data_IF_453170537882
#
_entry.id   IF_453170537882
#
_cell.length_a   1.000
_cell.length_b   1.000
_cell.length_c   1.000
_cell.angle_alpha   90.00
_cell.angle_beta   90.00
_cell.angle_gamma   90.00
#
_symmetry.space_group_name_H-M   'P 1'
#
loop_
_entity.id
_entity.type
_entity.pdbx_description
1 polymer ?
#
# COMPACT_ATOMS: atom_id res chain seq x y z
N UNK A 1 2.13 7.59 0.57
CA UNK A 1 0.85 8.37 0.30
C UNK A 1 -0.40 7.29 0.14
N UNK A 2 -0.60 6.75 -1.04
CA UNK A 2 -1.59 5.25 -0.94
C UNK A 2 -1.83 4.96 0.37
N UNK A 3 -1.13 4.76 1.39
CA UNK A 3 -1.38 3.97 2.42
C UNK A 3 -2.16 4.77 3.62
N UNK A 4 -1.56 6.31 3.39
CA UNK A 4 -2.03 7.36 4.45
C UNK A 4 -3.63 7.55 4.17
N UNK A 5 -3.59 7.90 2.70
CA UNK A 5 -5.18 8.12 2.38
C UNK A 5 -5.94 7.24 2.60
N UNK A 6 -5.36 5.67 2.05
CA UNK A 6 -6.57 4.25 2.69
C UNK A 6 -6.84 4.69 4.28
N UNK A 7 -5.85 5.06 5.09
CA UNK A 7 -5.90 4.64 6.65
C UNK A 7 -6.70 5.96 7.19
N UNK A 8 -6.34 7.25 6.19
CA UNK A 8 -7.53 8.05 6.91
C UNK A 8 -8.98 8.09 6.34
N UNK A 9 -9.22 7.08 4.96
CA UNK A 9 -10.36 6.76 4.84
C UNK A 9 -11.37 5.78 5.27
N UNK A 10 -10.52 4.59 6.01
CA UNK A 10 -10.70 3.71 6.84
C UNK A 10 -10.40 3.55 8.11
N UNK A 11 -10.43 4.13 9.06
CA UNK A 11 -10.01 4.73 10.45
C UNK A 11 -9.91 3.13 11.00
N UNK A 12 -10.77 2.34 10.90
CA UNK A 12 -10.77 0.77 11.60
C UNK A 12 -9.80 -0.21 10.94
N UNK A 13 -9.07 0.11 9.80
CA UNK A 13 -7.95 -0.85 9.30
C UNK A 13 -6.99 -0.02 10.11
N UNK A 14 -6.70 1.21 9.84
CA UNK A 14 -5.60 1.70 10.82
C UNK A 14 -5.73 1.58 12.26
N UNK A 15 -6.61 1.18 12.84
CA UNK A 15 -6.83 1.25 14.04
C UNK A 15 -6.18 -0.67 14.57
N UNK A 16 -7.06 -1.50 13.48
CA UNK A 16 -6.77 -3.17 13.74
C UNK A 16 -4.92 -3.00 13.62
N UNK A 17 -4.33 -2.44 12.63
CA UNK A 17 -3.16 -2.31 12.09
C UNK A 17 -2.24 -1.80 13.64
N UNK A 18 -2.78 -0.91 13.69
CA UNK A 18 -2.05 -0.32 15.20
C UNK A 18 -2.12 -1.09 16.92
N UNK A 19 -3.23 -1.92 16.47
CA UNK A 19 -3.21 -3.35 17.84
C UNK A 19 -2.15 -4.19 17.21
N UNK A 20 -2.09 -4.42 16.69
CA UNK A 20 -1.23 -6.00 15.65
C UNK A 20 0.23 -5.78 16.43
N UNK A 21 0.87 -4.14 15.81
CA UNK A 21 2.11 -3.60 16.57
C UNK A 21 2.13 -3.66 17.52
N UNK A 22 1.33 -3.11 18.90
CA UNK A 22 1.21 -2.85 20.08
C UNK A 22 1.44 -4.45 20.69
N UNK A 23 1.02 -5.49 20.11
CA UNK A 23 1.29 -6.39 20.45
C UNK A 23 2.62 -7.55 20.63
N UNK A 24 3.10 -6.54 19.43
CA UNK A 24 4.56 -7.15 18.86
C UNK A 24 5.77 -6.16 19.59
N UNK A 25 5.79 -5.02 19.25
CA UNK A 25 6.66 -3.79 19.47
C UNK A 25 6.98 -3.51 20.89
N UNK A 26 5.06 -3.25 21.31
CA UNK A 26 5.31 -2.36 22.60
C UNK A 26 5.49 -1.41 22.41
N UNK A 27 5.75 -0.51 21.59
CA UNK A 27 5.52 0.63 21.26
C UNK A 27 6.82 1.51 22.03
N UNK A 28 7.92 0.88 22.08
CA UNK A 28 9.12 0.94 22.85
C UNK A 28 10.33 1.32 22.28
N UNK A 29 9.97 0.75 20.73
CA UNK A 29 10.98 1.23 19.50
C UNK A 29 10.08 0.95 18.40
N UNK A 30 10.83 1.63 17.01
CA UNK A 30 10.70 1.34 15.96
C UNK A 30 10.62 -0.34 15.61
N UNK A 31 9.79 -0.37 14.74
CA UNK A 31 10.01 -2.24 14.14
C UNK A 31 11.05 -2.41 13.17
N UNK A 32 11.53 -3.60 12.93
CA UNK A 32 12.40 -3.82 12.60
C UNK A 32 11.92 -5.23 11.39
N UNK A 33 13.00 -5.43 10.47
CA UNK A 33 12.12 -6.48 9.55
C UNK A 33 12.16 -8.13 10.12
N UNK A 34 13.12 -8.26 11.57
CA UNK A 34 12.88 -9.43 12.31
C UNK A 34 11.17 -9.48 12.81
N UNK A 35 10.49 -8.07 13.15
CA UNK A 35 9.29 -8.19 13.52
C UNK A 35 8.26 -8.66 12.27
N UNK A 36 8.37 -8.53 10.89
CA UNK A 36 7.66 -8.80 9.38
C UNK A 36 7.12 -10.18 9.49
N UNK A 37 7.40 -11.22 10.37
CA UNK A 37 6.91 -12.14 10.16
C UNK A 37 5.92 -12.08 11.29
N UNK A 38 6.01 -11.22 12.66
CA UNK A 38 4.64 -11.00 13.53
C UNK A 38 3.56 -10.15 13.30
N UNK A 39 3.98 -9.33 12.05
CA UNK A 39 2.63 -8.05 11.73
C UNK A 39 2.18 -8.96 10.34
N UNK A 40 1.22 -9.54 10.59
CA UNK A 40 0.54 -10.20 8.97
C UNK A 40 -0.51 -9.30 8.96
N UNK A 41 -0.98 -8.95 9.67
CA UNK A 41 -2.16 -8.05 9.01
C UNK A 41 -1.53 -6.43 8.79
N UNK A 42 -0.47 -5.94 9.13
CA UNK A 42 0.69 -4.97 8.44
C UNK A 42 0.87 -5.41 7.03
N UNK A 43 1.60 -6.86 7.01
CA UNK A 43 1.52 -7.23 5.61
C UNK A 43 0.53 -6.98 4.83
N UNK A 44 -0.64 -7.58 5.28
CA UNK A 44 -1.97 -7.87 4.46
C UNK A 44 -2.11 -6.00 3.90
N UNK A 45 -1.98 -5.11 4.74
CA UNK A 45 -2.65 -3.38 4.48
C UNK A 45 -1.33 -3.54 3.12
N UNK A 46 -0.19 -3.46 3.44
CA UNK A 46 1.11 -3.65 2.20
C UNK A 46 0.42 -4.22 1.05
N UNK A 47 0.40 -5.51 1.01
CA UNK A 47 -0.37 -5.98 -0.17
C UNK A 47 -1.35 -5.75 -0.71
N UNK A 48 -2.60 -4.85 -0.28
CA UNK A 48 -3.60 -4.09 -0.55
C UNK A 48 -3.39 -2.69 -0.95
N UNK A 49 -2.82 -2.10 -0.68
CA UNK A 49 -2.25 -0.82 -0.72
C UNK A 49 -1.07 -1.32 -2.23
N UNK A 50 -0.50 -1.66 -2.82
CA UNK A 50 -0.16 -2.48 -3.98
C UNK A 50 -1.28 -2.52 -4.73
N UNK A 51 -2.56 -3.35 -4.72
CA UNK A 51 -3.57 -4.11 -5.51
C UNK A 51 -4.71 -2.64 -5.96
N UNK A 52 -4.96 -2.05 -4.49
CA UNK A 52 -5.76 -1.28 -4.59
C UNK A 52 -5.34 0.05 -5.39
N UNK A 53 -4.51 0.37 -5.12
CA UNK A 53 -3.76 1.63 -6.41
C UNK A 53 -2.30 1.96 -7.07
N UNK A 54 -2.33 1.28 -8.12
CA UNK A 54 -0.91 1.05 -8.68
C UNK A 54 -0.11 2.24 -8.86
N UNK A 55 0.86 2.39 -8.77
CA UNK A 55 2.27 3.54 -8.95
C UNK A 55 2.21 3.87 -10.30
N UNK A 56 2.53 2.83 -11.14
CA UNK A 56 2.13 2.17 -12.72
C UNK A 56 0.89 1.38 -13.09
N UNK A 57 -0.53 2.21 -12.91
CA UNK A 57 -1.38 1.18 -13.18
C UNK A 57 -1.58 0.74 -14.77
N UNK A 58 -1.17 1.43 -16.01
CA UNK A 58 -0.84 0.66 -17.54
C UNK A 58 0.51 0.12 -17.63
N UNK A 59 1.18 -0.27 -16.96
CA UNK A 59 2.77 -0.68 -16.78
C UNK A 59 3.81 0.11 -17.33
N UNK A 60 4.81 -0.86 -17.74
CA UNK A 60 5.98 -0.26 -18.84
C UNK A 60 5.14 -0.74 -20.00
N UNK A 61 4.87 -0.06 -21.29
CA UNK A 61 4.47 -0.69 -22.53
C UNK A 61 6.30 -1.27 -23.28
N UNK A 62 5.21 -2.50 -23.40
CA UNK A 62 6.44 -3.57 -24.00
C UNK A 62 6.21 -3.66 -25.56
N UNK A 63 7.08 -3.93 -26.49
CA UNK A 63 7.31 -4.41 -27.72
C UNK A 63 7.34 -5.88 -27.75
N UNK A 64 6.38 -6.47 -28.95
CA UNK A 64 7.00 -7.67 -29.99
C UNK A 64 7.83 -8.18 -30.25
N UNK A 65 8.72 -8.27 -30.02
CA UNK A 65 10.48 -9.34 -30.39
C UNK A 65 10.32 -9.63 -31.90
N UNK A 66 9.35 -10.13 -32.22
CA UNK A 66 8.79 -10.79 -33.36
C UNK A 66 7.06 -11.36 -33.81
N UNK A 67 6.71 -11.55 -34.90
CA UNK A 67 5.73 -11.91 -35.39
C UNK A 67 5.14 -12.60 -34.03
N UNK A 68 3.56 -12.87 -33.50
CA UNK A 68 3.31 -13.63 -32.63
C UNK A 68 1.79 -14.14 -32.80
N UNK A 69 1.30 -14.91 -32.74
CA UNK A 69 -0.53 -15.55 -32.23
C UNK A 69 -0.76 -15.21 -30.97
N UNK A 70 -1.80 -14.67 -30.16
CA UNK A 70 -2.11 -14.47 -29.40
C UNK A 70 -3.44 -14.75 -29.05
N UNK A 71 -4.46 -15.79 -28.84
CA UNK A 71 -5.96 -16.07 -28.41
C UNK A 71 -6.35 -15.68 -29.98
N UNK A 72 -5.73 -16.45 -30.83
CA UNK A 72 -6.07 -16.31 -32.70
C UNK A 72 -6.16 -15.17 -33.19
N UNK A 73 -5.35 -13.82 -32.51
CA UNK A 73 -5.08 -12.41 -33.37
C UNK A 73 -3.38 -12.50 -32.99
N UNK A 74 -3.21 -11.82 -34.59
CA UNK A 74 -1.65 -11.62 -34.77
C UNK A 74 -1.17 -10.10 -34.33
N UNK A 75 0.15 -10.31 -33.30
CA UNK A 75 0.68 -9.67 -33.40
C UNK A 75 1.82 -9.41 -34.36
N UNK A 76 2.21 -8.32 -34.83
CA UNK A 76 3.33 -8.29 -35.63
C UNK A 76 4.41 -7.58 -34.70
N UNK A 77 5.33 -7.65 -34.95
CA UNK A 77 7.04 -7.76 -34.57
C UNK A 77 7.02 -5.99 -34.61
N UNK A 78 7.03 -5.72 -33.67
CA UNK A 78 6.94 -4.01 -33.33
C UNK A 78 6.01 -3.56 -32.60
N UNK A 79 4.88 -3.93 -32.47
CA UNK A 79 3.38 -4.13 -32.00
C UNK A 79 4.03 -3.60 -30.48
N UNK A 80 3.67 -2.56 -30.39
CA UNK A 80 3.26 -1.66 -28.35
C UNK A 80 2.09 -2.82 -28.11
N UNK A 81 2.40 -3.27 -27.01
CA UNK A 81 1.64 -4.31 -26.09
C UNK A 81 1.67 -3.06 -24.46
N UNK A 82 0.56 -3.04 -23.73
CA UNK A 82 0.57 -2.31 -23.18
C UNK A 82 -0.51 -2.99 -21.81
N UNK A 83 0.43 -3.49 -20.99
CA UNK A 83 -0.02 -4.45 -19.25
C UNK A 83 -1.32 -3.58 -18.99
N UNK A 84 -2.29 -3.95 -18.81
CA UNK A 84 -3.50 -2.97 -18.06
C UNK A 84 -3.46 -4.09 -16.99
N UNK A 85 -2.48 -3.19 -16.14
CA UNK A 85 -2.33 -3.69 -14.43
C UNK A 85 -3.37 -3.67 -13.69
N UNK A 86 -4.02 -2.28 -14.01
CA UNK A 86 -5.05 -1.87 -12.94
C UNK A 86 -6.47 -2.74 -13.57
N UNK A 87 -6.88 -3.77 -14.45
CA UNK A 87 -7.99 -4.09 -15.01
C UNK A 87 -7.34 -5.38 -14.29
N UNK A 88 -6.05 -6.13 -14.67
CA UNK A 88 -5.85 -7.52 -13.57
C UNK A 88 -6.62 -7.42 -11.99
N UNK A 89 -6.13 -6.07 -11.07
CA UNK A 89 -6.07 -5.94 -10.10
C UNK A 89 -7.38 -5.79 -9.47
N UNK A 90 -8.07 -5.16 -10.66
CA UNK A 90 -9.79 -5.18 -10.03
C UNK A 90 -10.52 -5.98 -10.89
N UNK A 91 -9.99 -7.31 -11.57
CA UNK A 91 -10.92 -8.38 -11.99
C UNK A 91 -11.68 -8.65 -10.83
N UNK A 92 -13.43 -8.29 -10.75
CA UNK A 92 -14.25 -9.06 -9.77
C UNK A 92 -14.15 -10.67 -9.46
N UNK A 93 -13.42 -11.25 -10.59
CA UNK A 93 -13.56 -12.81 -10.83
C UNK A 93 -12.47 -13.12 -9.79
N UNK A 94 -11.48 -12.22 -9.26
CA UNK A 94 -10.05 -12.45 -8.88
C UNK A 94 -10.13 -12.02 -7.44
N UNK A 95 -10.83 -10.58 -7.18
CA UNK A 95 -10.58 -10.06 -6.42
C UNK A 95 -12.38 -9.58 -5.70
N UNK A 96 -12.65 -9.72 -4.76
CA UNK A 96 -14.31 -9.68 -4.98
C UNK A 96 -14.53 -8.25 -3.83
N UNK A 97 -15.00 -7.44 -4.75
CA UNK A 97 -15.31 -6.02 -4.18
C UNK A 97 -13.86 -4.71 -4.24
N UNK A 98 -13.37 -4.94 -5.50
CA UNK A 98 -12.41 -4.94 -5.64
C UNK A 98 -11.48 -3.26 -6.27
N UNK A 99 -12.64 -2.75 -5.70
CA UNK A 99 -12.40 -1.05 -5.37
C UNK A 99 -12.45 -0.96 -3.80
N UNK A 100 -12.72 -1.64 -3.25
CA UNK A 100 -13.25 -1.75 -1.80
C UNK A 100 -11.56 -1.66 -0.90
N UNK A 101 -10.92 -0.88 -0.51
CA UNK A 101 -9.60 -1.00 0.54
C UNK A 101 -9.94 -2.05 1.76
N UNK A 102 -9.33 -3.41 1.34
CA UNK A 102 -10.00 -4.75 2.13
C UNK A 102 -8.52 -5.45 2.49
N UNK A 103 -7.83 -4.84 3.35
CA UNK A 103 -6.86 -6.32 3.64
C UNK A 103 -6.82 -7.25 3.93
N UNK A 104 -8.22 -7.70 4.89
CA UNK A 104 -8.56 -9.27 5.12
C UNK A 104 -8.71 -10.04 3.67
N UNK A 105 -8.89 -10.00 2.42
CA UNK A 105 -8.88 -10.76 0.95
C UNK A 105 -6.81 -11.12 0.82
N UNK A 106 -5.86 -11.06 1.95
CA UNK A 106 -4.97 -11.22 1.97
C UNK A 106 -4.33 -12.44 3.33
N UNK A 107 -5.45 -12.38 4.03
CA UNK A 107 -5.28 -13.37 5.12
C UNK A 107 -6.17 -14.34 5.04
N UNK A 108 -5.38 -15.73 5.43
CA UNK A 108 -6.39 -16.76 5.80
C UNK A 108 -6.84 -16.75 7.68
N UNK A 109 -7.83 -18.07 7.11
CA UNK A 109 -8.71 -17.72 8.45
C UNK A 109 -7.63 -17.72 9.59
N UNK A 110 -6.37 -18.39 9.79
CA UNK A 110 -5.59 -18.69 10.53
C UNK A 110 -4.95 -17.30 11.22
N UNK A 111 -5.37 -15.94 10.41
CA UNK A 111 -4.42 -14.80 10.71
C UNK A 111 -3.13 -14.34 9.88
N UNK A 112 -2.34 -15.84 9.30
CA UNK A 112 -1.61 -15.84 8.33
C UNK A 112 -1.45 -15.18 7.04
N UNK A 113 -1.10 -14.40 6.47
CA UNK A 113 -0.91 -13.87 5.03
C UNK A 113 -1.32 -15.10 4.25
N UNK A 114 -1.52 -15.06 2.88
CA UNK A 114 -2.45 -16.26 1.91
C UNK A 114 -0.74 -15.88 1.26
N UNK A 115 -0.94 -16.69 -0.16
CA UNK A 115 0.16 -17.25 -0.72
C UNK A 115 -0.01 -15.71 -2.16
N UNK A 116 -1.24 -14.80 -2.45
CA UNK A 116 -1.67 -13.85 -3.14
C UNK A 116 -0.25 -13.04 -2.34
N UNK A 117 0.74 -12.20 -3.16
CA UNK A 117 1.60 -11.40 -2.71
C UNK A 117 2.03 -9.84 -3.29
N UNK A 118 0.18 -9.71 -4.42
CA UNK A 118 0.51 -8.68 -5.14
C UNK A 118 1.22 -8.30 -5.90
N UNK A 119 2.14 -9.60 -6.29
CA UNK A 119 3.38 -9.62 -7.47
C UNK A 119 2.93 -8.42 -8.83
N UNK A 120 1.89 -8.69 -9.10
CA UNK A 120 1.15 -8.41 -10.51
C UNK A 120 1.52 -6.85 -10.14
N UNK A 121 1.39 -6.24 -9.47
CA UNK A 121 1.90 -4.20 -9.03
C UNK A 121 3.17 -4.55 -9.63
N UNK A 122 3.89 -5.18 -9.79
CA UNK A 122 5.35 -4.77 -10.22
C UNK A 122 5.27 -5.08 -11.80
N UNK A 123 4.44 -5.81 -12.44
CA UNK A 123 4.12 -6.30 -13.70
C UNK A 123 4.50 -7.61 -13.22
N UNK A 124 5.34 -8.13 -14.84
CA UNK A 124 5.44 -9.64 -14.80
C UNK A 124 6.49 -9.97 -15.66
N UNK A 125 6.94 -11.60 -16.00
CA UNK A 125 7.71 -11.89 -16.82
C UNK A 125 9.14 -11.28 -17.23
N UNK A 126 9.91 -11.54 -17.93
CA UNK A 126 11.44 -10.69 -18.18
C UNK A 126 11.67 -9.59 -17.81
N UNK A 127 10.09 -8.52 -17.54
CA UNK A 127 11.03 -7.57 -17.38
C UNK A 127 9.91 -6.72 -16.02
N UNK A 128 9.66 -7.95 -14.76
CA UNK A 128 8.97 -7.93 -13.77
C UNK A 128 10.13 -6.79 -13.11
N UNK A 129 9.62 -5.35 -12.46
CA UNK A 129 10.36 -5.03 -11.83
C UNK A 129 11.78 -5.19 -10.89
N UNK A 130 12.66 -4.85 -11.52
CA UNK A 130 14.40 -5.17 -10.55
C UNK A 130 14.20 -5.19 -8.81
N UNK A 131 13.28 -3.88 -8.71
CA UNK A 131 13.19 -3.13 -7.50
C UNK A 131 12.22 -3.39 -6.97
N UNK A 132 11.41 -4.76 -7.00
CA UNK A 132 10.57 -4.99 -6.29
C UNK A 132 10.20 -5.67 -4.54
N UNK A 133 11.45 -5.80 -4.32
CA UNK A 133 11.77 -6.29 -3.06
C UNK A 133 12.05 -5.14 -1.87
N UNK A 134 12.84 -4.31 -2.70
CA UNK A 134 13.48 -3.10 -2.28
C UNK A 134 12.32 -2.28 -1.93
N UNK A 135 11.45 -2.32 -2.57
CA UNK A 135 10.18 -1.27 -2.46
C UNK A 135 8.99 -1.34 -1.54
N UNK A 136 9.16 -3.10 -1.62
CA UNK A 136 8.07 -3.84 -0.31
C UNK A 136 8.29 -4.17 0.93
N UNK A 137 9.98 -3.88 0.91
CA UNK A 137 10.90 -3.84 2.30
C UNK A 137 10.44 -2.24 2.53
N UNK A 138 10.48 -1.47 2.06
CA UNK A 138 10.72 0.28 2.11
C UNK A 138 8.86 0.48 2.42
N UNK A 139 8.30 0.33 1.46
CA UNK A 139 7.12 0.20 2.11
C UNK A 139 6.19 0.02 3.12
N UNK A 140 6.48 -1.52 3.65
CA UNK A 140 6.61 -2.15 4.91
C UNK A 140 7.16 -1.50 6.32
N UNK A 141 8.39 -1.17 5.88
CA UNK A 141 9.02 -0.91 7.26
C UNK A 141 8.66 0.95 7.64
N UNK A 142 8.19 1.75 6.35
CA UNK A 142 7.78 3.31 6.43
C UNK A 142 6.05 2.77 6.89
N UNK A 143 5.42 2.00 6.71
CA UNK A 143 3.79 1.68 7.39
C UNK A 143 3.92 1.49 8.55
N UNK A 144 4.84 0.68 8.57
CA UNK A 144 5.25 -0.11 10.53
C UNK A 144 5.40 0.96 11.05
N UNK A 145 6.38 1.62 10.74
CA UNK A 145 6.90 2.55 11.58
C UNK A 145 6.09 4.21 11.86
N UNK A 146 5.44 4.36 10.61
CA UNK A 146 4.22 5.22 11.08
C UNK A 146 3.00 4.73 11.74
N UNK A 147 2.81 3.34 12.15
CA UNK A 147 1.59 3.37 12.48
C UNK A 147 2.02 3.36 14.27
N UNK A 148 3.26 3.01 14.52
CA UNK A 148 3.82 2.67 15.64
C UNK A 148 3.63 4.18 16.51
N UNK A 149 3.89 5.50 15.51
CA UNK A 149 3.80 6.56 15.79
C UNK A 149 2.88 7.66 15.92
N UNK A 150 2.17 7.68 14.62
CA UNK A 150 1.35 8.55 14.29
C UNK A 150 0.45 7.36 13.60
N UNK A 151 -0.57 8.60 13.97
CA UNK A 151 -2.05 8.04 13.53
C UNK A 151 -2.94 9.86 12.96
N UNK A 152 -3.53 9.21 11.23
CA UNK A 152 -4.14 10.04 10.71
C UNK A 152 -5.37 10.23 10.82
N UNK A 153 -5.99 11.66 10.69
CA UNK A 153 -7.61 11.52 10.93
C UNK A 153 -7.73 12.22 9.85
N UNK A 154 -9.10 13.42 9.59
CA UNK A 154 -9.38 14.19 8.98
C UNK A 154 -8.87 15.63 9.36
N UNK A 155 -8.33 16.32 8.90
CA UNK A 155 -8.45 17.52 9.09
C UNK A 155 -9.58 18.21 9.27
N UNK A 156 -9.63 19.33 10.28
CA UNK A 156 -10.68 19.92 10.57
C UNK A 156 -10.98 21.58 10.83
N UNK A 157 -12.03 21.72 9.99
CA UNK A 157 -12.17 23.50 9.55
C UNK A 157 -12.27 24.47 10.68
N UNK A 158 -12.63 25.24 10.29
CA UNK A 158 -12.85 26.31 11.41
C UNK A 158 -13.57 26.68 12.53
N UNK A 159 -14.64 25.70 12.33
CA UNK A 159 -15.74 24.97 12.82
C UNK A 159 -15.71 24.17 13.73
N UNK A 160 -14.41 22.50 13.30
CA UNK A 160 -14.07 21.74 13.95
C UNK A 160 -14.83 20.74 13.48
N UNK A 161 -15.15 20.59 12.26
CA UNK A 161 -15.83 19.36 11.60
C UNK A 161 -14.90 18.83 10.79
N UNK A 162 -14.35 17.56 10.09
CA UNK A 162 -14.11 16.82 9.71
C UNK A 162 -13.84 17.37 8.26
N UNK A 163 -13.23 17.70 7.28
CA UNK A 163 -13.00 18.49 6.21
C UNK A 163 -13.05 17.12 5.24
N UNK A 164 -14.14 16.73 4.57
CA UNK A 164 -14.19 15.22 3.54
C UNK A 164 -13.06 15.15 2.92
N UNK A 165 -12.46 13.96 2.74
CA UNK A 165 -11.36 13.10 2.09
C UNK A 165 -12.48 12.89 0.78
N UNK A 166 -12.19 13.31 -0.62
CA UNK A 166 -12.38 12.43 -1.53
C UNK A 166 -11.52 11.31 -1.61
N UNK A 167 -11.31 10.48 -2.45
CA UNK A 167 -10.61 9.29 -3.06
C UNK A 167 -10.41 9.62 -4.68
N UNK A 168 -9.37 10.51 -4.72
CA UNK A 168 -8.76 10.93 -6.29
C UNK A 168 -7.22 10.73 -6.20
N UNK A 169 -6.88 9.92 -7.77
CA UNK A 169 -5.95 9.73 -8.22
C UNK A 169 -5.65 10.39 -9.36
N UNK A 170 -4.02 11.39 -9.47
CA UNK A 170 -4.05 11.66 -10.76
C UNK A 170 -3.64 10.87 -11.81
N UNK A 171 -4.16 10.93 -12.89
CA UNK A 171 -4.10 10.54 -14.63
C UNK A 171 -2.39 10.69 -14.85
N UNK A 172 -2.17 9.63 -15.74
CA UNK A 172 -0.68 9.49 -16.30
C UNK A 172 0.46 8.49 -16.07
N UNK A 173 1.38 8.52 -16.16
CA UNK A 173 1.96 7.33 -16.76
C UNK A 173 2.17 6.67 -15.13
N UNK A 174 2.84 7.34 -14.00
CA UNK A 174 2.92 7.22 -12.90
C UNK A 174 1.17 8.23 -11.92
N UNK A 175 0.63 6.93 -11.42
CA UNK A 175 -0.56 7.35 -10.50
C UNK A 175 -0.48 7.59 -9.08
N UNK A 176 -0.80 8.56 -8.07
CA UNK A 176 -1.01 9.50 -6.72
C UNK A 176 -1.55 9.80 -6.67
N UNK A 177 -2.62 9.67 -4.96
CA UNK A 177 -3.09 10.61 -4.56
C UNK A 177 -3.09 11.91 -4.85
N UNK A 178 -4.64 12.51 -5.30
CA UNK A 178 -4.43 14.26 -5.44
C UNK A 178 -4.00 14.32 -4.02
N UNK A 179 -4.07 16.00 -3.93
CA UNK A 179 -3.49 16.54 -2.46
C UNK A 179 -4.75 16.69 -1.33
N UNK A 180 -4.80 15.90 -0.60
CA UNK A 180 -5.67 16.03 0.38
C UNK A 180 -5.55 16.74 1.57
N UNK A 181 -6.41 16.91 2.84
CA UNK A 181 -5.98 17.60 3.96
C UNK A 181 -6.28 16.79 5.11
N UNK A 182 -5.52 16.80 6.01
CA UNK A 182 -5.39 15.51 7.13
C UNK A 182 -4.61 15.80 8.18
N UNK A 183 -4.98 15.68 9.68
CA UNK A 183 -3.98 15.65 10.63
C UNK A 183 -3.32 14.63 11.31
N UNK A 184 -1.97 14.61 11.38
CA UNK A 184 -0.94 13.35 11.26
C UNK A 184 -0.29 13.82 13.20
N UNK A 185 -0.67 13.38 14.12
CA UNK A 185 -0.34 13.45 15.19
C UNK A 185 -0.20 12.32 15.93
N UNK A 186 1.14 12.63 16.73
CA UNK A 186 1.31 11.22 17.39
C UNK A 186 0.45 10.28 18.27
N UNK A 187 0.36 9.18 17.82
CA UNK A 187 -1.49 8.74 18.04
C UNK A 187 -1.45 8.43 19.91
N UNK A 188 -0.52 8.55 20.82
CA UNK A 188 -0.79 8.37 22.49
C UNK A 188 0.48 9.02 22.87
N UNK A 189 0.99 9.20 24.15
CA UNK A 189 1.94 9.79 24.60
C UNK A 189 3.06 8.80 24.54
N UNK A 190 3.18 7.47 24.87
CA UNK A 190 4.18 6.35 24.82
C UNK A 190 5.14 6.98 23.50
N UNK A 191 3.94 7.03 22.10
CA UNK A 191 4.73 7.50 20.78
C UNK A 191 5.17 8.90 21.05
N UNK A 192 4.74 10.06 21.64
CA UNK A 192 5.28 11.11 21.68
C UNK A 192 6.82 11.16 22.19
N UNK A 193 6.33 10.12 23.51
CA UNK A 193 7.61 9.80 24.04
C UNK A 193 9.03 9.42 23.92
N UNK A 194 8.63 8.55 22.23
CA UNK A 194 9.41 7.53 21.91
C UNK A 194 10.15 8.37 20.36
N UNK A 195 9.57 9.58 19.63
CA UNK A 195 9.57 10.75 18.79
C UNK A 195 10.91 11.45 20.00
N UNK A 196 10.94 11.58 21.34
CA UNK A 196 11.34 13.06 21.77
C UNK A 196 12.33 12.00 22.06
N UNK A 197 12.63 10.59 22.82
CA UNK A 197 13.84 10.04 22.39
C UNK A 197 14.87 10.08 21.18
N UNK A 198 14.23 10.64 19.74
CA UNK A 198 15.31 10.19 18.71
C UNK A 198 15.97 11.92 19.08
N UNK A 199 15.02 13.21 19.32
CA UNK A 199 15.70 14.05 19.17
C UNK A 199 16.30 15.09 20.28
N UNK A 200 16.70 13.99 21.01
CA UNK A 200 17.78 14.06 22.33
C UNK A 200 18.57 13.29 21.74
N UNK A 201 19.13 12.48 20.47
CA UNK A 201 20.26 12.04 20.71
C UNK A 201 21.41 12.93 19.50
N UNK A 202 20.89 14.21 19.48
CA UNK A 202 21.84 14.97 18.04
C UNK A 202 22.53 16.64 19.07
N UNK A 203 22.66 16.36 20.88
CA UNK A 203 23.22 16.65 21.55
C UNK A 203 23.78 16.46 22.01
#
# INVERSE_FOLDING_TARGET
>A
MTALLAFLTNPHIQSRAQDEIDNVVTRTRLPTFDDRSHLPYVGAVVREVFRWHHAIPLSVTRVAGTDDIYDGMFIPKGAQIIPNLWAMTHDSRIYAEPHVFKPERFLLQNGNLNDDESKTSFGFGRRICPGQDLAEATVWITIASFLVVYRISPAKDVEGNDIPVEIAFSDGIASYPHPFESSIVPHDAEAEGLLKSFGKASE
#
